data_IF_227514314771
#
_entry.id   IF_227514314771
#
_cell.length_a   1.000
_cell.length_b   1.000
_cell.length_c   1.000
_cell.angle_alpha   90.00
_cell.angle_beta   90.00
_cell.angle_gamma   90.00
#
_symmetry.space_group_name_H-M   'P 1'
#
loop_
_entity.id
_entity.type
_entity.pdbx_description
1 polymer ?
#
# COMPACT_ATOMS: atom_id res chain seq x y z
N UNK A 1 12.46 -62.34 -11.10
CA UNK A 1 14.34 -62.61 -10.01
C UNK A 1 14.07 -62.39 -8.69
N UNK A 2 14.21 -62.74 -8.16
CA UNK A 2 14.25 -62.88 -6.41
C UNK A 2 15.71 -62.28 -5.83
N UNK A 3 15.03 -61.15 -5.69
CA UNK A 3 16.35 -60.11 -5.08
C UNK A 3 16.31 -60.44 -3.58
N UNK A 4 17.30 -60.88 -2.94
CA UNK A 4 17.69 -61.17 -1.90
C UNK A 4 17.93 -59.59 -1.37
N UNK A 5 17.03 -59.58 0.03
CA UNK A 5 17.46 -58.17 0.46
C UNK A 5 18.81 -58.32 1.34
N UNK A 6 19.35 -57.31 1.01
CA UNK A 6 20.93 -56.41 1.26
C UNK A 6 21.09 -56.65 2.52
N UNK A 7 21.83 -57.78 3.10
CA UNK A 7 21.53 -57.66 5.20
C UNK A 7 22.63 -56.38 5.19
N UNK A 8 22.25 -55.90 6.02
CA UNK A 8 22.69 -54.58 6.65
C UNK A 8 24.25 -54.67 7.10
N UNK A 9 25.03 -54.44 7.02
CA UNK A 9 26.69 -55.03 7.45
C UNK A 9 26.69 -53.94 8.73
N UNK A 10 26.98 -54.35 9.85
CA UNK A 10 26.97 -54.07 11.66
C UNK A 10 27.78 -52.80 12.20
N UNK A 11 28.15 -51.75 11.17
CA UNK A 11 28.94 -50.80 11.46
C UNK A 11 28.32 -49.36 10.83
N UNK A 12 27.25 -49.56 9.75
CA UNK A 12 26.46 -48.27 9.50
C UNK A 12 25.37 -47.79 10.28
N UNK A 13 25.70 -46.57 10.95
CA UNK A 13 24.60 -45.96 11.79
C UNK A 13 23.30 -46.42 11.17
N UNK A 14 22.70 -46.77 11.82
CA UNK A 14 21.07 -47.34 11.29
C UNK A 14 19.95 -45.97 10.83
N UNK A 15 20.44 -44.92 11.59
CA UNK A 15 20.00 -43.55 11.08
C UNK A 15 20.35 -43.15 9.58
N UNK A 16 21.53 -43.38 9.05
CA UNK A 16 21.97 -43.30 7.61
C UNK A 16 21.60 -44.29 6.78
N UNK A 17 20.26 -44.84 7.07
CA UNK A 17 20.01 -45.85 5.90
C UNK A 17 18.38 -46.21 6.22
N UNK A 18 17.41 -46.72 5.21
CA UNK A 18 15.79 -47.06 5.57
C UNK A 18 16.00 -48.37 5.93
N UNK A 19 15.02 -48.59 6.93
CA UNK A 19 14.83 -49.50 7.95
C UNK A 19 13.44 -50.01 7.58
N UNK A 20 12.97 -51.51 8.21
CA UNK A 20 11.34 -51.66 7.79
C UNK A 20 10.89 -51.16 9.04
N UNK A 21 11.08 -51.01 10.12
CA UNK A 21 10.12 -50.69 11.82
C UNK A 21 9.09 -49.75 11.92
N UNK A 22 8.88 -49.09 10.50
CA UNK A 22 7.31 -48.24 10.67
C UNK A 22 6.77 -47.77 9.89
N UNK A 23 6.63 -48.23 8.51
CA UNK A 23 5.46 -48.14 7.37
C UNK A 23 5.72 -49.16 6.34
N UNK A 24 4.62 -49.93 5.64
CA UNK A 24 5.01 -50.63 4.83
C UNK A 24 5.47 -50.14 3.49
N UNK A 25 7.32 -50.04 3.47
CA UNK A 25 8.11 -49.72 2.88
C UNK A 25 8.13 -50.59 1.40
N UNK A 26 8.04 -50.26 0.42
CA UNK A 26 8.90 -50.50 -0.81
C UNK A 26 10.23 -51.48 -0.38
N UNK A 27 10.07 -52.13 -0.99
CA UNK A 27 11.32 -53.50 -0.60
C UNK A 27 12.94 -52.89 -1.23
N UNK A 28 12.60 -51.88 -2.30
CA UNK A 28 13.60 -51.84 -3.12
C UNK A 28 13.99 -49.96 -2.54
N UNK A 29 13.09 -49.98 -1.59
CA UNK A 29 13.96 -48.77 -0.59
C UNK A 29 14.86 -48.91 0.41
N UNK A 30 15.13 -50.11 0.72
CA UNK A 30 16.43 -50.39 1.94
C UNK A 30 17.71 -50.59 1.64
N UNK A 31 18.27 -50.36 2.40
CA UNK A 31 19.41 -49.96 2.47
C UNK A 31 19.90 -48.18 1.78
N UNK A 32 18.86 -47.84 0.92
CA UNK A 32 19.23 -46.16 0.43
C UNK A 32 19.97 -45.52 0.88
N UNK A 33 20.97 -44.66 0.53
CA UNK A 33 21.70 -43.43 1.77
C UNK A 33 20.45 -42.42 1.71
N UNK A 34 20.33 -41.84 3.07
CA UNK A 34 19.31 -40.98 3.25
C UNK A 34 20.50 -39.84 3.60
N UNK A 35 20.11 -38.54 3.34
CA UNK A 35 20.33 -36.89 3.14
C UNK A 35 21.16 -36.78 4.61
N UNK A 36 21.88 -36.58 4.41
CA UNK A 36 22.61 -35.81 6.20
C UNK A 36 21.82 -34.67 6.35
N UNK A 37 21.73 -34.06 7.83
CA UNK A 37 20.45 -33.15 7.84
C UNK A 37 20.99 -31.70 7.52
N UNK A 38 22.49 -31.49 7.28
CA UNK A 38 23.08 -29.98 6.92
C UNK A 38 22.73 -29.79 5.95
N UNK A 39 22.69 -30.98 4.76
CA UNK A 39 22.60 -30.71 3.41
C UNK A 39 21.26 -30.76 2.80
N UNK A 40 20.24 -30.98 3.70
CA UNK A 40 19.03 -30.62 3.61
C UNK A 40 18.81 -29.14 4.07
N UNK A 41 19.38 -28.96 5.33
CA UNK A 41 19.42 -27.51 5.18
C UNK A 41 19.96 -25.81 4.29
N UNK A 42 21.34 -26.45 4.22
CA UNK A 42 21.51 -26.04 2.86
C UNK A 42 20.96 -25.88 2.08
N UNK A 43 20.25 -27.06 1.03
CA UNK A 43 19.39 -27.49 0.37
C UNK A 43 17.91 -26.18 0.26
N UNK A 44 17.75 -25.65 1.16
CA UNK A 44 16.55 -25.17 1.38
C UNK A 44 16.73 -23.87 1.86
N UNK A 45 17.93 -23.17 2.05
CA UNK A 45 18.81 -22.40 2.31
C UNK A 45 18.92 -21.39 0.85
N UNK A 46 19.18 -22.87 0.02
CA UNK A 46 19.53 -22.00 -1.31
C UNK A 46 17.65 -21.77 -2.06
N UNK A 47 17.07 -22.44 -1.99
CA UNK A 47 15.83 -22.63 -2.40
C UNK A 47 15.15 -21.19 -1.76
N UNK A 48 15.48 -21.20 -0.49
CA UNK A 48 14.82 -19.69 0.16
C UNK A 48 15.58 -18.08 -0.70
N UNK A 49 16.56 -18.47 -1.10
CA UNK A 49 17.22 -17.61 -1.52
C UNK A 49 16.77 -17.29 -3.02
N UNK A 50 16.63 -18.63 -3.92
CA UNK A 50 16.00 -18.09 -4.60
C UNK A 50 14.49 -17.55 -4.80
N UNK A 51 13.49 -18.09 -3.92
CA UNK A 51 12.62 -17.48 -3.28
C UNK A 51 12.49 -16.14 -3.06
N UNK A 52 13.62 -15.49 -2.20
CA UNK A 52 13.16 -14.05 -2.12
C UNK A 52 13.84 -13.14 -3.16
N UNK A 53 14.55 -13.99 -4.26
CA UNK A 53 15.11 -12.96 -5.60
C UNK A 53 14.20 -13.13 -6.44
N UNK A 54 13.11 -14.46 -6.90
CA UNK A 54 11.99 -14.01 -6.99
C UNK A 54 10.51 -13.51 -6.71
N UNK A 55 11.03 -13.19 -5.33
CA UNK A 55 9.59 -12.19 -4.77
C UNK A 55 10.30 -10.78 -4.78
N UNK A 56 11.30 -10.15 -4.99
CA UNK A 56 11.26 -9.06 -6.21
C UNK A 56 10.91 -8.64 -7.29
N UNK A 57 10.43 -9.99 -7.71
CA UNK A 57 10.23 -9.34 -9.08
C UNK A 57 8.96 -9.11 -9.95
N UNK A 58 8.39 -7.99 -10.23
CA UNK A 58 7.44 -7.43 -10.95
C UNK A 58 6.32 -8.71 -10.87
N UNK A 59 5.02 -8.25 -10.50
CA UNK A 59 3.93 -9.65 -10.21
C UNK A 59 3.48 -9.99 -10.89
N UNK A 60 3.70 -9.26 -12.88
CA UNK A 60 2.94 -9.90 -13.21
C UNK A 60 3.41 -11.02 -14.18
N UNK A 61 5.17 -10.93 -14.06
CA UNK A 61 5.90 -12.36 -14.07
C UNK A 61 5.63 -13.42 -12.97
N UNK A 62 5.25 -13.32 -11.69
CA UNK A 62 4.85 -14.13 -10.81
C UNK A 62 2.91 -14.64 -10.97
N UNK A 63 2.29 -13.57 -11.69
CA UNK A 63 0.60 -14.39 -12.02
C UNK A 63 0.99 -15.31 -13.13
N UNK A 64 2.37 -14.94 -14.28
CA UNK A 64 2.23 -15.89 -15.57
C UNK A 64 3.08 -16.80 -14.97
N UNK A 65 4.06 -17.21 -14.58
CA UNK A 65 4.60 -18.21 -13.46
C UNK A 65 3.26 -19.08 -12.65
N UNK A 66 2.52 -18.98 -12.10
CA UNK A 66 1.39 -19.31 -11.70
C UNK A 66 0.68 -20.03 -12.24
N UNK A 67 -0.10 -18.82 -13.14
CA UNK A 67 -0.97 -19.80 -14.67
C UNK A 67 -0.22 -20.76 -15.07
N UNK A 68 1.52 -21.08 -15.29
CA UNK A 68 1.57 -21.80 -16.76
C UNK A 68 1.47 -23.46 -14.91
N UNK A 69 2.13 -23.18 -14.21
CA UNK A 69 2.44 -24.31 -12.99
C UNK A 69 1.11 -24.58 -12.87
N UNK A 70 -0.06 -23.85 -12.82
CA UNK A 70 -0.88 -24.70 -12.61
C UNK A 70 -1.86 -24.77 -14.16
N UNK A 71 -1.59 -24.75 -15.12
CA UNK A 71 -1.79 -25.34 -16.71
C UNK A 71 -0.92 -26.73 -16.60
N UNK A 72 0.34 -26.61 -15.89
CA UNK A 72 0.68 -28.01 -15.93
C UNK A 72 0.30 -29.14 -14.75
N UNK A 73 0.11 -28.46 -13.79
CA UNK A 73 -0.74 -29.05 -12.69
C UNK A 73 -1.68 -29.99 -13.07
N UNK A 74 -2.61 -29.10 -14.72
CA UNK A 74 -3.87 -29.70 -15.15
C UNK A 74 -3.63 -30.62 -16.67
N UNK A 75 -2.19 -30.53 -16.92
CA UNK A 75 -2.08 -31.85 -18.21
C UNK A 75 -2.76 -33.16 -17.84
N UNK A 76 -2.87 -33.89 -19.21
CA UNK A 76 -3.59 -35.01 -19.21
C UNK A 76 -3.11 -36.33 -18.30
N UNK A 77 -3.18 -36.55 -17.59
CA UNK A 77 -3.23 -38.02 -16.49
C UNK A 77 -4.49 -38.55 -16.72
N UNK A 78 -4.09 -40.16 -17.51
CA UNK A 78 -4.98 -40.87 -18.53
C UNK A 78 -6.08 -41.22 -17.81
N UNK A 79 -6.92 -40.78 -16.85
CA UNK A 79 -8.33 -40.62 -16.24
C UNK A 79 -9.20 -39.60 -16.75
N UNK A 80 -10.15 -40.10 -17.94
CA UNK A 80 -11.60 -39.49 -18.63
C UNK A 80 -12.46 -39.11 -17.27
N UNK A 81 -13.26 -38.45 -17.07
CA UNK A 81 -14.27 -38.04 -16.64
C UNK A 81 -14.67 -36.65 -16.69
N UNK A 82 -16.09 -36.41 -17.05
CA UNK A 82 -16.50 -35.34 -17.21
C UNK A 82 -16.54 -34.07 -16.43
N UNK A 83 -16.93 -34.44 -15.12
CA UNK A 83 -16.76 -33.07 -13.86
C UNK A 83 -15.27 -32.61 -14.06
N UNK A 84 -14.37 -33.68 -14.15
CA UNK A 84 -12.80 -33.14 -14.19
C UNK A 84 -12.54 -31.80 -15.86
N UNK A 85 -13.65 -32.15 -16.76
CA UNK A 85 -13.04 -31.63 -17.55
C UNK A 85 -13.35 -30.11 -17.72
N UNK A 86 -14.70 -29.62 -17.07
CA UNK A 86 -15.15 -28.39 -16.58
C UNK A 86 -14.26 -27.64 -15.53
N UNK A 87 -13.82 -28.27 -14.26
CA UNK A 87 -12.77 -27.85 -13.69
C UNK A 87 -11.46 -27.06 -14.36
N UNK A 88 -10.72 -27.80 -15.62
CA UNK A 88 -9.73 -27.78 -16.62
C UNK A 88 -10.50 -26.27 -17.28
N UNK A 89 -11.53 -26.24 -17.39
CA UNK A 89 -12.12 -25.03 -18.26
C UNK A 89 -12.20 -23.87 -17.00
N UNK A 90 -12.20 -24.04 -15.93
CA UNK A 90 -12.60 -22.98 -15.38
C UNK A 90 -11.17 -22.31 -14.52
N UNK A 91 -10.26 -23.29 -14.65
CA UNK A 91 -8.96 -22.58 -14.35
C UNK A 91 -8.24 -21.90 -15.43
N UNK A 92 -8.70 -22.38 -16.67
CA UNK A 92 -7.93 -22.02 -18.19
C UNK A 92 -8.93 -20.52 -18.37
N UNK A 93 -10.06 -20.37 -18.08
CA UNK A 93 -10.47 -19.15 -17.83
C UNK A 93 -9.63 -18.08 -17.05
N UNK A 94 -9.81 -18.75 -15.52
CA UNK A 94 -9.31 -17.86 -14.53
C UNK A 94 -7.95 -16.83 -14.95
N UNK A 95 -7.19 -17.86 -15.49
CA UNK A 95 -5.29 -17.71 -15.94
C UNK A 95 -5.50 -16.57 -17.19
N UNK A 96 -6.93 -17.03 -18.28
CA UNK A 96 -6.92 -16.00 -19.51
C UNK A 96 -7.49 -14.74 -18.95
N UNK A 97 -8.28 -14.68 -17.46
CA UNK A 97 -8.78 -13.67 -16.99
C UNK A 97 -7.48 -12.99 -16.18
N UNK A 98 -6.75 -13.52 -16.02
CA UNK A 98 -5.56 -12.62 -14.74
C UNK A 98 -4.80 -12.36 -15.99
N UNK A 99 -3.97 -13.21 -16.98
CA UNK A 99 -3.43 -12.22 -18.32
C UNK A 99 -3.74 -11.09 -18.90
N UNK A 100 -5.32 -11.18 -19.09
CA UNK A 100 -6.56 -9.87 -19.36
C UNK A 100 -6.14 -8.84 -18.62
N UNK A 101 -6.57 -8.81 -17.20
CA UNK A 101 -6.39 -8.05 -16.62
C UNK A 101 -5.27 -7.25 -16.17
N UNK A 102 -3.78 -8.43 -16.87
CA UNK A 102 -2.57 -7.82 -16.75
C UNK A 102 -1.92 -6.90 -18.10
N UNK A 103 -2.90 -7.03 -19.13
CA UNK A 103 -3.13 -6.61 -20.13
C UNK A 103 -3.40 -5.24 -20.14
N UNK A 104 -4.85 -5.20 -19.78
CA UNK A 104 -4.81 -4.01 -19.81
C UNK A 104 -4.19 -2.92 -18.40
N UNK A 105 -4.24 -3.09 -17.09
CA UNK A 105 -3.01 -3.05 -16.16
C UNK A 105 -1.84 -2.60 -17.03
N UNK A 106 -1.41 -3.54 -17.63
CA UNK A 106 -0.31 -2.97 -18.68
C UNK A 106 -0.55 -1.93 -19.72
N UNK A 107 -1.68 -1.70 -20.22
CA UNK A 107 -1.85 -1.01 -21.47
C UNK A 107 -2.44 0.56 -20.67
N UNK A 108 -2.64 0.70 -19.45
CA UNK A 108 -2.63 1.73 -18.71
C UNK A 108 -1.35 2.48 -18.91
N UNK A 109 -0.50 1.54 -18.56
CA UNK A 109 0.50 2.10 -18.01
C UNK A 109 1.60 2.48 -19.44
N UNK A 110 1.21 1.64 -20.66
CA UNK A 110 1.64 2.26 -22.18
C UNK A 110 1.08 3.18 -22.77
N UNK A 111 -0.07 3.59 -22.55
CA UNK A 111 -0.87 4.52 -22.98
C UNK A 111 -0.85 6.27 -21.92
N UNK A 112 -0.55 5.98 -21.08
CA UNK A 112 -0.11 6.96 -19.72
C UNK A 112 1.14 7.50 -20.46
N UNK A 113 2.23 6.87 -20.90
CA UNK A 113 3.58 6.99 -21.07
C UNK A 113 3.49 7.57 -22.87
N UNK A 114 2.47 6.86 -23.90
CA UNK A 114 1.81 7.12 -24.85
C UNK A 114 1.39 8.93 -25.32
N UNK A 115 0.84 9.05 -24.05
CA UNK A 115 -0.18 10.11 -24.04
C UNK A 115 0.95 11.31 -23.72
N UNK A 116 1.98 10.69 -22.81
CA UNK A 116 3.26 11.90 -22.73
C UNK A 116 3.95 12.37 -23.53
N UNK A 117 4.55 10.96 -24.55
CA UNK A 117 5.25 10.87 -25.87
C UNK A 117 4.46 11.66 -27.20
N UNK A 118 3.01 11.35 -27.07
CA UNK A 118 2.13 11.68 -28.21
C UNK A 118 2.54 13.50 -28.06
N UNK A 119 2.17 13.68 -26.75
CA UNK A 119 2.26 15.32 -26.36
C UNK A 119 3.76 16.34 -27.07
N UNK A 120 4.93 15.08 -27.12
CA UNK A 120 6.12 15.69 -27.84
C UNK A 120 6.22 15.70 -28.71
N UNK A 121 5.55 14.82 -30.00
CA UNK A 121 5.79 14.62 -31.33
C UNK A 121 4.88 14.73 -32.38
N UNK A 122 3.74 15.83 -31.61
CA UNK A 122 3.13 16.70 -32.62
C UNK A 122 4.16 18.00 -32.84
N UNK A 123 4.46 18.10 -33.67
CA UNK A 123 5.18 19.43 -34.41
C UNK A 123 5.15 20.65 -33.97
N UNK A 124 6.01 21.11 -33.54
CA UNK A 124 6.23 22.81 -33.45
C UNK A 124 6.15 22.92 -35.64
N UNK A 125 5.18 23.77 -35.53
CA UNK A 125 4.70 24.33 -36.89
C UNK A 125 3.92 25.78 -36.52
N UNK A 126 4.87 26.73 -36.17
CA UNK A 126 4.34 28.25 -36.18
C UNK A 126 2.98 28.71 -35.30
N UNK A 127 3.21 28.85 -34.38
CA UNK A 127 2.76 30.63 -34.31
C UNK A 127 4.04 30.65 -32.82
N UNK A 128 4.30 31.58 -33.31
CA UNK A 128 5.51 32.28 -32.55
C UNK A 128 4.59 33.39 -31.27
N UNK A 129 4.63 33.40 -30.50
CA UNK A 129 4.22 34.00 -29.00
C UNK A 129 5.13 33.56 -28.58
N UNK A 130 6.78 34.24 -27.52
CA UNK A 130 7.23 34.01 -26.49
C UNK A 130 6.67 33.52 -25.22
N UNK A 131 7.06 32.90 -24.35
CA UNK A 131 7.36 31.63 -23.41
C UNK A 131 6.86 32.72 -22.04
N UNK A 132 5.53 32.23 -21.51
CA UNK A 132 5.06 32.63 -20.60
C UNK A 132 6.07 32.38 -19.09
N UNK A 133 6.51 33.52 -18.79
CA UNK A 133 7.43 34.28 -17.68
C UNK A 133 6.36 33.69 -16.51
N UNK A 134 6.47 32.86 -15.79
CA UNK A 134 5.30 32.81 -14.59
C UNK A 134 5.25 34.24 -13.77
N UNK A 135 4.73 34.80 -14.87
CA UNK A 135 4.32 36.32 -14.30
C UNK A 135 2.60 36.13 -13.81
N UNK A 136 2.30 36.62 -12.37
CA UNK A 136 0.92 36.59 -11.66
C UNK A 136 -0.16 36.87 -12.60
N UNK A 137 -0.66 36.86 -13.40
CA UNK A 137 -1.63 37.42 -13.82
C UNK A 137 -2.82 38.04 -12.87
N UNK A 138 -2.45 39.29 -12.34
CA UNK A 138 -3.40 40.10 -12.03
C UNK A 138 -4.30 40.32 -13.29
N UNK A 139 -5.61 39.88 -12.55
CA UNK A 139 -7.31 40.31 -12.91
C UNK A 139 -7.83 38.99 -14.16
N UNK A 140 -7.08 37.77 -14.85
CA UNK A 140 -8.42 36.98 -14.77
C UNK A 140 -8.78 36.01 -14.07
N UNK A 141 -10.13 35.96 -13.44
CA UNK A 141 -10.45 34.76 -12.47
C UNK A 141 -10.31 33.35 -13.62
N UNK A 142 -10.27 32.42 -13.28
CA UNK A 142 -10.17 31.05 -14.04
C UNK A 142 -12.20 30.90 -14.30
N UNK A 143 -12.24 30.58 -16.02
CA UNK A 143 -13.33 30.21 -16.15
C UNK A 143 -14.32 29.35 -15.29
N UNK A 144 -13.51 28.53 -14.68
CA UNK A 144 -13.53 27.23 -13.94
C UNK A 144 -14.52 28.11 -13.19
N UNK A 145 -13.97 28.86 -11.65
CA UNK A 145 -14.41 29.21 -10.48
C UNK A 145 -15.65 29.96 -11.13
N UNK A 146 -15.83 30.93 -11.81
CA UNK A 146 -16.66 31.52 -12.73
C UNK A 146 -17.83 30.71 -12.70
N UNK A 147 -18.11 29.70 -13.66
CA UNK A 147 -19.40 28.83 -14.28
C UNK A 147 -19.28 27.92 -12.93
N UNK A 148 -18.97 27.60 -11.60
CA UNK A 148 -19.18 27.02 -10.49
C UNK A 148 -20.85 27.27 -10.19
N UNK A 149 -21.44 26.08 -10.03
CA UNK A 149 -22.78 25.78 -9.23
C UNK A 149 -22.85 26.69 -8.17
N UNK A 150 -22.20 27.26 -7.46
CA UNK A 150 -22.38 28.05 -6.25
C UNK A 150 -22.46 29.69 -6.99
N UNK A 151 -21.60 30.11 -7.49
CA UNK A 151 -21.13 31.03 -8.06
C UNK A 151 -23.26 31.28 -8.72
N UNK A 152 -23.50 30.70 -10.12
CA UNK A 152 -24.69 30.39 -10.40
C UNK A 152 -25.86 31.01 -9.13
N UNK A 153 -25.82 29.69 -8.02
CA UNK A 153 -26.62 29.61 -6.52
C UNK A 153 -26.54 31.28 -6.57
N UNK A 154 -25.16 31.92 -6.00
CA UNK A 154 -25.21 33.31 -5.33
C UNK A 154 -25.73 34.05 -6.33
N UNK A 155 -25.51 34.50 -7.07
CA UNK A 155 -26.08 35.27 -8.39
C UNK A 155 -27.98 35.46 -8.32
N UNK A 156 -28.44 33.64 -7.81
CA UNK A 156 -29.62 33.32 -7.83
C UNK A 156 -30.54 33.88 -6.77
N UNK A 157 -29.94 34.40 -5.83
CA UNK A 157 -29.93 35.06 -4.50
C UNK A 157 -31.43 36.01 -4.50
N UNK A 158 -32.38 36.23 -3.81
CA UNK A 158 -33.36 37.13 -4.06
C UNK A 158 -33.71 37.78 -2.93
N UNK A 159 -32.45 37.69 -1.92
CA UNK A 159 -32.86 38.70 -1.08
C UNK A 159 -31.17 38.86 -0.38
N UNK A 160 -30.77 39.72 0.67
CA UNK A 160 -29.82 40.22 1.20
C UNK A 160 -29.56 39.03 2.00
N UNK A 161 -30.12 38.22 3.07
CA UNK A 161 -29.98 37.39 4.23
C UNK A 161 -30.01 36.34 3.31
N UNK A 162 -30.09 36.03 2.07
CA UNK A 162 -30.04 34.76 1.32
C UNK A 162 -28.78 34.66 0.27
N UNK A 163 -28.26 36.17 -0.01
CA UNK A 163 -26.82 36.36 -0.60
C UNK A 163 -26.07 35.86 0.57
N UNK A 164 -25.63 36.58 1.30
CA UNK A 164 -25.02 36.01 2.12
C UNK A 164 -24.57 34.62 2.66
N UNK A 165 -25.89 33.71 3.24
CA UNK A 165 -25.45 32.38 3.33
C UNK A 165 -25.51 31.71 1.96
N UNK A 166 -25.48 32.02 0.83
CA UNK A 166 -24.94 31.72 -0.58
C UNK A 166 -23.75 31.65 -0.46
N UNK A 167 -23.42 33.26 -0.27
CA UNK A 167 -22.26 33.03 -0.47
C UNK A 167 -20.81 32.67 0.48
N UNK A 168 -21.32 32.57 1.62
CA UNK A 168 -20.47 31.45 2.79
C UNK A 168 -20.75 30.56 2.34
N UNK A 169 -21.49 29.91 1.56
CA UNK A 169 -21.62 28.17 1.31
C UNK A 169 -20.58 28.02 -0.27
N UNK A 170 -20.22 29.27 -0.91
CA UNK A 170 -19.60 29.64 -2.45
C UNK A 170 -18.79 29.30 -1.80
N UNK A 171 -17.53 30.41 -0.74
CA UNK A 171 -16.52 30.55 0.16
C UNK A 171 -16.22 28.80 0.24
N UNK A 172 -17.03 28.10 1.10
CA UNK A 172 -16.37 26.54 1.61
C UNK A 172 -16.40 25.95 0.67
N UNK A 173 -17.14 26.12 -0.12
CA UNK A 173 -17.39 25.09 -1.44
C UNK A 173 -16.11 25.07 -2.85
N UNK A 174 -15.56 26.33 -2.84
CA UNK A 174 -14.56 26.39 -3.58
C UNK A 174 -13.29 26.08 -2.80
N UNK A 175 -13.09 26.44 -1.43
CA UNK A 175 -11.88 25.81 -0.58
C UNK A 175 -11.77 24.49 -0.59
N UNK A 176 -12.99 23.22 -0.63
CA UNK A 176 -12.78 22.26 -0.71
C UNK A 176 -12.23 22.01 -2.56
N UNK A 177 -12.68 22.67 -2.89
CA UNK A 177 -12.26 22.52 -4.16
C UNK A 177 -10.45 22.59 -4.77
N UNK A 178 -10.29 23.46 -3.78
CA UNK A 178 -8.73 23.53 -3.54
C UNK A 178 -8.19 24.82 -4.45
N UNK A 179 -9.31 26.22 -4.27
CA UNK A 179 -8.92 27.31 -4.86
C UNK A 179 -8.21 28.03 -3.63
N UNK A 180 -7.56 28.67 -3.77
CA UNK A 180 -6.82 29.68 -3.16
C UNK A 180 -7.75 30.73 -2.89
N UNK A 181 -7.53 31.62 -1.16
CA UNK A 181 -8.36 32.79 -0.92
C UNK A 181 -8.06 33.81 -2.20
N UNK A 182 -7.02 33.80 -2.02
CA UNK A 182 -6.50 34.99 -3.70
C UNK A 182 -7.84 34.79 -4.57
N UNK A 183 -7.93 33.35 -5.47
CA UNK A 183 -8.40 33.55 -6.44
C UNK A 183 -10.23 34.21 -5.81
N UNK A 184 -10.66 33.09 -4.97
CA UNK A 184 -11.99 33.41 -4.37
C UNK A 184 -11.85 35.05 -4.56
N UNK A 185 -11.17 35.90 -3.57
CA UNK A 185 -11.41 37.41 -3.50
C UNK A 185 -11.34 38.00 -4.75
N UNK A 186 -10.67 37.45 -6.39
CA UNK A 186 -11.00 37.97 -7.62
C UNK A 186 -12.30 37.62 -7.84
N UNK A 187 -12.63 36.45 -7.72
CA UNK A 187 -13.99 35.86 -7.92
C UNK A 187 -15.26 36.96 -7.30
N UNK A 188 -15.22 37.07 -5.94
CA UNK A 188 -16.17 38.36 -5.60
C UNK A 188 -16.06 39.85 -5.48
N UNK A 189 -14.67 40.36 -6.34
CA UNK A 189 -14.30 41.54 -6.88
C UNK A 189 -15.30 41.73 -7.69
N UNK A 190 -15.29 40.46 -8.98
CA UNK A 190 -15.48 40.60 -10.15
C UNK A 190 -17.66 40.65 -9.91
N UNK A 191 -17.58 39.58 -9.30
CA UNK A 191 -19.05 39.53 -9.05
C UNK A 191 -19.90 41.04 -8.33
N UNK A 192 -19.03 42.07 -7.03
CA UNK A 192 -19.41 43.18 -6.89
C UNK A 192 -19.30 43.94 -7.86
N UNK A 193 -18.31 43.57 -9.16
CA UNK A 193 -18.55 44.51 -10.41
C UNK A 193 -19.77 45.04 -11.28
N UNK A 194 -20.15 43.41 -11.05
CA UNK A 194 -21.18 42.96 -12.09
C UNK A 194 -22.69 42.77 -11.34
N UNK A 195 -23.00 43.22 -10.21
CA UNK A 195 -23.85 42.98 -9.74
C UNK A 195 -24.81 44.12 -10.32
N UNK A 196 -25.56 44.05 -10.74
CA UNK A 196 -26.82 44.85 -11.01
C UNK A 196 -27.86 45.08 -9.60
N UNK A 197 -27.67 44.28 -8.96
CA UNK A 197 -28.69 43.96 -7.32
C UNK A 197 -27.49 44.72 -6.17
N UNK A 198 -28.34 45.57 -5.03
CA UNK A 198 -27.56 46.23 -4.07
C UNK A 198 -26.89 44.62 -3.00
N UNK A 199 -28.04 43.91 -2.84
CA UNK A 199 -28.23 43.55 -1.97
C UNK A 199 -26.79 42.17 -2.66
N UNK A 200 -26.34 41.83 -3.86
CA UNK A 200 -25.37 41.50 -3.95
C UNK A 200 -23.74 41.79 -3.85
N UNK A 201 -23.92 43.11 -4.09
CA UNK A 201 -22.61 43.70 -3.88
C UNK A 201 -22.49 43.88 -1.97
N UNK A 202 -23.44 44.13 -1.61
CA UNK A 202 -23.70 43.63 0.46
C UNK A 202 -22.66 42.55 0.87
N UNK A 203 -23.35 41.38 0.53
CA UNK A 203 -23.11 40.33 0.45
C UNK A 203 -21.38 39.93 -0.26
N UNK A 204 -21.16 40.54 -1.39
CA UNK A 204 -20.22 40.36 -1.89
C UNK A 204 -18.81 41.01 -1.08
N UNK A 205 -19.30 42.20 -0.25
CA UNK A 205 -18.63 43.31 0.26
C UNK A 205 -18.10 42.31 1.73
N UNK A 206 -19.29 41.88 2.56
CA UNK A 206 -18.86 40.72 3.40
C UNK A 206 -18.13 39.75 3.31
N UNK A 207 -18.32 39.19 1.89
CA UNK A 207 -17.71 38.16 1.72
C UNK A 207 -15.89 38.50 1.70
N UNK A 208 -15.78 39.81 0.85
CA UNK A 208 -14.59 40.22 1.10
C UNK A 208 -14.27 40.64 2.28
N UNK A 209 -15.03 40.94 3.02
CA UNK A 209 -13.89 41.69 4.87
C UNK A 209 -13.50 40.05 5.47
N UNK A 210 -14.77 38.97 5.27
CA UNK A 210 -13.76 37.48 5.53
C UNK A 210 -12.65 37.31 5.20
N UNK A 211 -12.56 37.00 3.78
CA UNK A 211 -11.10 36.93 2.95
C UNK A 211 -10.40 37.53 3.48
N UNK A 212 -10.42 39.15 3.63
CA UNK A 212 -9.37 39.58 4.20
C UNK A 212 -9.45 39.69 5.80
N UNK A 213 -10.08 38.91 6.71
CA UNK A 213 -9.67 38.97 8.04
C UNK A 213 -9.19 37.38 7.99
N UNK A 214 -8.99 36.75 7.02
CA UNK A 214 -8.20 35.72 7.19
C UNK A 214 -6.73 35.88 6.44
N UNK A 215 -6.58 36.91 6.04
CA UNK A 215 -4.94 37.26 5.47
C UNK A 215 -4.48 37.79 6.69
N UNK A 216 -3.63 36.88 7.25
CA UNK A 216 -2.64 37.36 8.24
C UNK A 216 -1.67 38.46 7.99
N UNK A 217 -2.23 39.50 8.68
CA UNK A 217 -1.69 40.68 8.52
C UNK A 217 -0.43 40.87 9.05
N UNK A 218 0.99 40.87 8.14
CA UNK A 218 2.10 41.11 8.60
C UNK A 218 2.13 42.23 10.04
N UNK A 219 2.85 41.34 11.02
CA UNK A 219 2.75 42.31 12.12
C UNK A 219 3.94 43.57 11.58
N UNK A 220 4.29 43.70 10.82
CA UNK A 220 5.08 45.31 10.41
C UNK A 220 3.51 46.32 10.09
N UNK A 221 2.70 45.72 9.44
CA UNK A 221 1.72 46.45 9.46
C UNK A 221 0.80 46.36 10.59
N UNK A 222 0.71 45.68 11.50
CA UNK A 222 -0.37 46.16 13.19
C UNK A 222 0.81 46.88 13.70
N UNK A 223 1.80 47.08 13.77
CA UNK A 223 2.55 47.94 14.82
C UNK A 223 2.47 49.10 13.48
N UNK A 224 2.72 49.23 12.93
CA UNK A 224 2.31 50.88 11.82
C UNK A 224 0.81 51.17 12.00
N UNK A 225 0.12 50.35 12.41
CA UNK A 225 -1.53 51.42 12.40
C UNK A 225 -1.47 51.41 14.12
N UNK A 226 -1.17 50.64 14.75
CA UNK A 226 -1.30 51.02 16.41
C UNK A 226 -0.18 52.17 16.82
N UNK A 227 0.89 52.70 16.28
CA UNK A 227 1.65 53.60 16.85
C UNK A 227 0.81 55.14 15.95
N UNK A 228 0.51 54.91 14.52
CA UNK A 228 -0.56 55.79 14.29
C UNK A 228 -1.94 56.20 14.79
N UNK A 229 -2.30 55.53 15.48
CA UNK A 229 -3.54 55.19 16.79
C UNK A 229 -3.16 55.66 18.01
N UNK A 230 -1.81 55.90 18.36
CA UNK A 230 -1.17 56.27 19.74
C UNK A 230 -0.85 57.83 19.35
N UNK A 231 -0.77 58.26 18.13
CA UNK A 231 -0.23 59.87 17.84
C UNK A 231 -1.55 60.17 17.22
N UNK A 232 -2.63 60.01 17.03
CA UNK A 232 -4.08 60.08 16.76
C UNK A 232 -4.64 60.55 18.03
N UNK A 233 -4.56 59.64 19.25
CA UNK A 233 -4.93 59.84 20.44
C UNK A 233 -4.37 60.94 21.00
N UNK A 234 -2.76 61.38 21.51
CA UNK A 234 -2.00 62.14 21.82
C UNK A 234 -2.35 63.43 21.39
N UNK A 235 -2.86 63.75 19.98
CA UNK A 235 -3.26 64.85 19.01
C UNK A 235 -5.00 65.27 19.42
N UNK A 236 -5.35 63.86 19.69
CA UNK A 236 -6.79 64.24 20.19
C UNK A 236 -6.98 65.08 21.77
N UNK A 237 -6.13 64.93 22.69
CA UNK A 237 -5.99 65.51 23.88
C UNK A 237 -5.08 66.85 23.47
N UNK A 238 -4.80 67.11 22.77
CA UNK A 238 -3.79 68.62 22.64
C UNK A 238 -5.05 69.39 22.06
N UNK A 239 -5.69 69.08 21.58
CA UNK A 239 -7.07 69.43 20.60
C UNK A 239 -8.41 69.68 21.62
N UNK A 240 -8.14 69.03 22.83
CA UNK A 240 -9.26 69.14 23.89
C UNK A 240 -10.49 68.55 23.64
N UNK A 241 -10.44 67.60 22.80
CA UNK A 241 -12.17 67.15 22.38
C UNK A 241 -12.21 65.54 22.67
N UNK A 242 -12.99 65.46 23.79
CA UNK A 242 -12.84 64.61 24.50
C UNK A 242 -13.51 63.41 23.95
N UNK A 243 -14.12 63.24 23.15
CA UNK A 243 -15.33 62.83 22.32
C UNK A 243 -14.17 61.86 21.53
N UNK A 244 -13.23 62.77 20.68
CA UNK A 244 -12.77 61.75 19.77
C UNK A 244 -11.50 61.12 20.58
N UNK A 245 -11.13 61.91 21.87
CA UNK A 245 -10.20 60.34 22.87
C UNK A 245 -10.69 59.41 23.24
N UNK A 246 -12.00 59.30 23.43
CA UNK A 246 -12.48 58.34 23.69
C UNK A 246 -12.71 57.63 22.58
N UNK A 247 -12.87 57.74 21.35
CA UNK A 247 -13.01 56.75 20.25
C UNK A 247 -12.03 56.24 20.27
N UNK A 248 -10.96 57.05 19.60
CA UNK A 248 -9.41 56.38 19.35
C UNK A 248 -8.50 55.22 20.93
N UNK A 249 -8.93 55.95 22.09
CA UNK A 249 -8.40 55.22 23.37
C UNK A 249 -9.75 53.66 23.21
N UNK A 250 -11.15 53.53 22.75
CA UNK A 250 -11.43 52.52 22.92
C UNK A 250 -11.00 51.09 21.69
N UNK A 251 -10.15 52.02 20.33
CA UNK A 251 -9.99 51.28 19.52
C UNK A 251 -8.27 50.92 19.73
N UNK A 252 -7.71 51.91 20.15
CA UNK A 252 -6.02 51.45 20.91
C UNK A 252 -6.16 50.26 21.98
N UNK A 253 -7.46 50.40 22.67
CA UNK A 253 -7.23 49.11 23.95
C UNK A 253 -7.73 47.95 23.00
N UNK A 254 -8.52 47.82 21.72
CA UNK A 254 -8.79 47.19 21.28
C UNK A 254 -7.95 46.20 20.54
N UNK A 255 -7.20 46.93 20.15
CA UNK A 255 -5.35 46.65 19.26
C UNK A 255 -4.80 45.82 19.49
N UNK A 256 -4.02 46.44 21.39
CA UNK A 256 -2.98 45.96 22.24
C UNK A 256 -3.87 44.99 22.22
N UNK A 257 -5.07 44.46 23.06
CA UNK A 257 -5.79 43.04 23.63
C UNK A 257 -5.61 42.14 22.77
N UNK A 258 -6.14 42.29 21.09
CA UNK A 258 -6.04 41.63 19.80
C UNK A 258 -4.79 40.67 20.44
N UNK A 259 -3.61 41.57 20.36
CA UNK A 259 -2.25 40.87 20.26
C UNK A 259 -1.93 39.72 21.09
N UNK A 260 -2.51 40.33 22.63
CA UNK A 260 -1.99 39.26 23.84
C UNK A 260 -3.58 38.37 24.03
N UNK A 261 -4.97 38.26 23.04
CA UNK A 261 -5.47 37.16 23.13
C UNK A 261 -5.12 36.05 21.86
N UNK A 262 -4.41 36.95 20.62
CA UNK A 262 -4.28 35.73 20.19
C UNK A 262 -2.69 34.88 20.20
N UNK A 263 -2.25 35.45 21.73
CA UNK A 263 -0.73 34.78 21.74
C UNK A 263 -1.79 33.69 22.64
N UNK A 264 -2.33 34.20 23.52
CA UNK A 264 -3.16 33.42 24.54
C UNK A 264 -3.94 31.76 23.40
N UNK A 265 -4.59 32.46 22.49
CA UNK A 265 -5.00 31.50 21.81
C UNK A 265 -4.22 30.25 20.80
N UNK A 266 -3.16 30.63 20.84
CA UNK A 266 -1.79 30.13 19.45
C UNK A 266 -1.34 28.94 20.97
N UNK A 267 -1.35 29.33 22.27
CA UNK A 267 -1.30 28.69 23.38
C UNK A 267 -1.57 27.52 23.70
N UNK A 268 -3.32 27.84 23.35
CA UNK A 268 -4.42 26.74 23.85
C UNK A 268 -4.37 25.84 22.50
N UNK A 269 -4.22 26.49 21.49
CA UNK A 269 -4.44 25.49 20.03
C UNK A 269 -2.99 24.68 19.80
N UNK A 270 -1.52 24.89 20.25
CA UNK A 270 -0.73 24.53 20.26
C UNK A 270 -0.74 23.24 22.02
N UNK A 271 -1.50 23.49 22.53
CA UNK A 271 -1.76 22.42 24.20
C UNK A 271 -2.90 21.39 23.24
N UNK A 272 -3.64 21.46 22.10
CA UNK A 272 -5.22 20.76 21.98
C UNK A 272 -3.72 19.69 20.81
N UNK A 273 -3.05 20.49 20.13
CA UNK A 273 -2.57 19.79 19.34
C UNK A 273 -1.46 18.94 19.76
N UNK A 274 -0.72 18.95 20.88
CA UNK A 274 0.07 17.71 21.98
C UNK A 274 -0.93 17.17 22.24
N UNK A 275 -2.05 17.36 22.65
CA UNK A 275 -3.07 16.26 23.50
C UNK A 275 -3.58 15.02 22.61
N UNK A 276 -4.22 15.97 21.45
CA UNK A 276 -4.21 14.73 20.23
C UNK A 276 -3.02 14.32 19.17
N UNK A 277 -1.76 14.57 19.55
CA UNK A 277 -0.47 13.69 19.14
C UNK A 277 -0.45 12.51 20.06
N UNK A 278 -0.77 13.24 21.23
CA UNK A 278 -0.08 12.58 22.34
C UNK A 278 -1.34 10.90 22.57
N UNK A 279 -2.69 11.59 22.00
CA UNK A 279 -3.50 10.70 22.23
C UNK A 279 -3.40 9.29 21.08
N UNK A 280 -2.88 9.95 19.79
CA UNK A 280 -2.60 9.26 18.61
C UNK A 280 -1.77 8.19 19.07
N UNK A 281 -0.59 8.50 19.44
CA UNK A 281 0.39 7.49 20.07
C UNK A 281 -0.24 7.05 20.92
N UNK A 282 -1.13 6.83 22.04
CA UNK A 282 -1.51 6.14 22.70
C UNK A 282 -2.41 5.09 22.45
N UNK A 283 -3.35 5.76 21.47
CA UNK A 283 -4.07 4.72 20.38
C UNK A 283 -3.25 3.65 19.89
N UNK A 284 -2.13 3.61 18.93
CA UNK A 284 -1.58 3.18 18.33
C UNK A 284 -0.39 2.48 19.13
N UNK A 285 0.42 2.36 20.46
CA UNK A 285 0.52 1.71 21.33
C UNK A 285 -0.20 1.02 21.89
N UNK A 286 -1.45 1.22 21.99
CA UNK A 286 -2.54 0.19 22.45
C UNK A 286 -2.97 -0.32 21.40
N UNK A 287 -3.20 -0.17 20.25
CA UNK A 287 -4.02 -1.11 19.07
C UNK A 287 -3.12 -2.00 18.98
N UNK A 288 -2.37 -2.45 19.47
CA UNK A 288 -1.90 -4.26 19.85
C UNK A 288 -0.26 -4.56 20.41
N UNK A 289 -0.45 -5.14 22.17
CA UNK A 289 0.46 -5.36 22.56
C UNK A 289 0.43 -7.08 22.60
N UNK A 290 0.31 -8.09 20.88
CA UNK A 290 0.05 -9.16 21.08
C UNK A 290 0.33 -10.16 20.21
N UNK A 291 0.95 -11.02 20.42
CA UNK A 291 1.21 -12.35 19.74
C UNK A 291 0.36 -12.32 18.61
N UNK A 292 -0.49 -12.30 18.38
CA UNK A 292 -1.66 -12.46 17.52
C UNK A 292 -1.09 -10.95 16.40
N UNK A 293 -1.07 -9.70 16.85
CA UNK A 293 -0.57 -9.08 16.15
C UNK A 293 0.74 -8.93 15.41
N UNK A 294 1.65 -9.36 16.07
CA UNK A 294 3.16 -10.21 15.29
C UNK A 294 2.46 -11.44 14.29
N UNK A 295 2.07 -12.27 14.34
CA UNK A 295 1.25 -13.24 13.69
C UNK A 295 0.07 -12.86 12.54
N UNK A 296 -0.21 -11.74 13.28
CA UNK A 296 -0.80 -11.19 11.67
C UNK A 296 0.35 -10.19 10.85
N UNK A 297 0.78 -9.88 11.68
CA UNK A 297 1.68 -8.89 10.57
C UNK A 297 3.09 -9.74 9.71
N UNK A 298 3.33 -11.09 10.59
CA UNK A 298 3.81 -11.97 9.00
C UNK A 298 2.83 -12.55 8.22
N UNK A 299 1.50 -12.93 8.58
CA UNK A 299 0.31 -13.51 7.64
C UNK A 299 0.57 -12.23 6.68
N UNK A 300 0.69 -11.32 7.05
CA UNK A 300 0.48 -10.29 5.80
C UNK A 300 2.02 -10.19 5.00
N UNK A 301 2.96 -9.84 5.77
CA UNK A 301 4.05 -10.29 4.73
C UNK A 301 4.69 -11.65 4.16
N UNK A 302 4.41 -12.60 4.91
CA UNK A 302 3.93 -13.51 4.38
C UNK A 302 2.63 -13.89 3.73
N UNK A 303 1.52 -13.40 3.15
CA UNK A 303 0.79 -14.08 2.72
C UNK A 303 1.06 -13.92 1.25
N UNK A 304 1.88 -12.96 0.65
CA UNK A 304 2.39 -13.41 -0.65
C UNK A 304 3.58 -14.00 -0.70
N UNK A 305 4.80 -13.93 0.43
CA UNK A 305 5.64 -14.91 0.25
C UNK A 305 5.46 -16.72 0.87
N UNK A 306 4.98 -16.82 1.59
CA UNK A 306 3.91 -18.22 1.84
C UNK A 306 3.47 -18.47 0.29
N UNK A 307 2.63 -18.26 -0.03
CA UNK A 307 1.49 -18.32 -1.24
C UNK A 307 2.74 -18.84 -2.55
N UNK A 308 3.88 -18.22 -2.59
CA UNK A 308 4.88 -18.27 -3.60
C UNK A 308 5.85 -19.08 -3.22
N UNK A 309 5.88 -19.14 -2.16
CA UNK A 309 6.93 -20.27 -1.64
C UNK A 309 6.38 -21.80 -2.02
N UNK A 310 4.50 -21.86 -1.52
CA UNK A 310 4.15 -22.72 -1.75
C UNK A 310 4.18 -23.49 -3.60
N UNK A 311 3.59 -22.37 -4.33
CA UNK A 311 3.79 -22.52 -5.66
C UNK A 311 5.15 -22.85 -6.03
N UNK A 312 6.18 -22.33 -5.72
CA UNK A 312 7.80 -22.53 -6.33
C UNK A 312 7.67 -24.21 -5.67
N UNK A 313 7.95 -24.61 -4.62
CA UNK A 313 7.77 -26.09 -3.82
C UNK A 313 7.05 -26.82 -4.62
N UNK A 314 5.62 -26.58 -4.44
CA UNK A 314 4.97 -27.53 -5.27
C UNK A 314 5.53 -28.09 -6.48
N UNK A 315 5.55 -26.97 -7.62
CA UNK A 315 6.05 -26.76 -8.66
C UNK A 315 7.02 -27.36 -9.16
N UNK A 316 8.12 -27.29 -8.61
CA UNK A 316 9.52 -27.69 -8.92
C UNK A 316 9.51 -29.58 -8.13
N UNK A 317 8.74 -29.61 -7.00
CA UNK A 317 8.98 -30.98 -6.41
C UNK A 317 8.04 -31.88 -7.51
N UNK A 318 6.64 -31.48 -8.25
CA UNK A 318 5.96 -32.39 -9.23
C UNK A 318 6.42 -32.28 -10.46
N UNK A 319 7.45 -31.43 -10.58
CA UNK A 319 7.66 -31.28 -11.97
C UNK A 319 9.07 -31.95 -11.88
N UNK A 320 9.92 -31.87 -11.48
CA UNK A 320 11.40 -32.50 -10.96
C UNK A 320 11.58 -33.72 -10.30
N UNK A 321 10.18 -34.20 -10.80
CA UNK A 321 10.15 -35.71 -9.57
C UNK A 321 10.70 -35.93 -8.36
N UNK A 322 10.42 -34.91 -7.33
CA UNK A 322 11.29 -34.90 -5.96
C UNK A 322 12.23 -33.81 -5.50
N UNK A 323 12.52 -33.09 -6.77
CA UNK A 323 13.63 -32.11 -7.19
C UNK A 323 13.19 -30.56 -6.66
N UNK A 324 13.87 -29.83 -5.88
CA UNK A 324 13.80 -28.45 -6.33
C UNK A 324 15.71 -28.06 -6.21
N UNK A 325 15.84 -26.75 -7.37
CA UNK A 325 16.57 -26.13 -7.68
C UNK A 325 18.27 -26.31 -6.31
N UNK A 326 17.45 -26.04 -5.45
CA UNK A 326 18.35 -26.50 -4.34
C UNK A 326 18.69 -27.70 -4.05
N UNK A 327 18.22 -28.80 -3.63
CA UNK A 327 18.13 -30.11 -3.61
C UNK A 327 18.88 -30.60 -4.61
N UNK A 328 18.44 -30.53 -5.73
CA UNK A 328 19.78 -30.53 -6.86
C UNK A 328 20.80 -30.09 -7.03
N UNK A 329 21.07 -29.03 -6.91
CA UNK A 329 22.44 -28.56 -6.27
C UNK A 329 23.15 -29.72 -4.96
N UNK A 330 22.27 -29.77 -3.66
CA UNK A 330 23.12 -30.71 -3.07
C UNK A 330 22.98 -31.88 -3.42
N UNK A 331 22.52 -32.73 -4.61
CA UNK A 331 22.83 -34.08 -4.51
C UNK A 331 21.78 -34.93 -4.29
N UNK A 332 20.32 -34.57 -3.63
CA UNK A 332 19.68 -35.08 -2.63
C UNK A 332 18.23 -34.73 -3.62
N UNK A 333 17.23 -36.27 -3.33
CA UNK A 333 16.23 -36.12 -4.21
C UNK A 333 15.18 -36.84 -3.12
N UNK A 334 13.62 -36.07 -3.08
CA UNK A 334 12.63 -36.46 -2.36
C UNK A 334 12.23 -38.24 -2.58
N UNK A 335 12.28 -38.94 -2.23
CA UNK A 335 11.28 -40.05 -2.77
C UNK A 335 10.02 -40.65 -1.98
N UNK A 336 8.80 -41.14 -2.37
CA UNK A 336 7.52 -41.65 -1.49
C UNK A 336 7.95 -43.14 -0.91
N UNK A 337 7.54 -43.51 -0.14
CA UNK A 337 7.74 -44.49 0.84
C UNK A 337 6.95 -46.01 0.33
N UNK A 338 6.44 -45.90 -1.32
CA UNK A 338 5.53 -46.76 -1.87
C UNK A 338 6.38 -46.85 -3.22
N UNK A 339 7.31 -46.07 -3.63
CA UNK A 339 8.22 -46.28 -4.75
C UNK A 339 7.35 -45.60 -6.16
N UNK A 340 6.31 -44.64 -5.37
CA UNK A 340 5.57 -43.99 -6.67
C UNK A 340 5.95 -42.77 -6.86
N UNK A 341 5.74 -42.42 -8.53
CA UNK A 341 6.05 -41.05 -8.46
C UNK A 341 5.53 -39.83 -7.76
N UNK A 342 6.66 -38.61 -7.69
CA UNK A 342 6.09 -37.59 -7.02
C UNK A 342 5.07 -36.44 -7.59
N UNK A 343 3.64 -36.72 -6.73
CA UNK A 343 2.66 -35.82 -7.89
C UNK A 343 2.48 -34.74 -7.42
N UNK A 344 1.59 -33.87 -7.82
CA UNK A 344 1.27 -32.77 -7.24
C UNK A 344 0.42 -32.39 -5.87
N UNK A 345 -0.33 -33.45 -5.85
CA UNK A 345 -1.18 -33.29 -4.33
C UNK A 345 -0.32 -33.69 -3.34
N UNK A 346 0.60 -34.64 -3.38
CA UNK A 346 1.46 -34.70 -2.04
C UNK A 346 2.75 -33.79 -2.37
N UNK A 347 3.37 -33.48 -3.20
CA UNK A 347 3.73 -32.12 -3.56
C UNK A 347 3.19 -30.68 -2.64
N UNK A 348 2.07 -30.22 -2.49
CA UNK A 348 1.54 -29.78 -1.83
C UNK A 348 1.38 -30.14 0.01
N UNK A 349 0.79 -31.39 -0.44
CA UNK A 349 0.52 -31.87 1.28
C UNK A 349 1.60 -31.68 1.97
N UNK A 350 3.19 -32.14 1.30
CA UNK A 350 4.54 -31.74 1.53
C UNK A 350 4.77 -30.24 2.19
N UNK A 351 4.27 -29.44 1.37
CA UNK A 351 4.29 -27.79 1.66
C UNK A 351 3.99 -27.26 2.83
N UNK A 352 2.24 -27.82 3.13
CA UNK A 352 1.86 -27.66 4.27
C UNK A 352 2.37 -27.95 5.57
N UNK A 353 3.22 -29.04 5.41
CA UNK A 353 4.13 -29.51 6.56
C UNK A 353 4.97 -28.78 6.56
N UNK A 354 5.66 -27.81 5.95
CA UNK A 354 7.04 -27.07 6.50
C UNK A 354 6.13 -25.48 7.02
N UNK A 355 4.69 -24.93 6.50
CA UNK A 355 4.52 -24.10 7.26
C UNK A 355 4.21 -24.80 8.41
N UNK A 356 3.58 -25.67 8.98
CA UNK A 356 3.41 -26.51 10.17
C UNK A 356 4.73 -26.40 10.96
N UNK A 357 5.66 -26.50 10.14
CA UNK A 357 6.75 -26.93 10.89
C UNK A 357 7.84 -25.76 11.29
N UNK A 358 7.13 -24.61 10.78
CA UNK A 358 7.55 -22.97 11.36
C UNK A 358 6.29 -22.62 12.42
N UNK A 359 5.44 -22.99 11.85
CA UNK A 359 4.04 -22.64 13.33
C UNK A 359 4.90 -23.45 14.53
N UNK A 360 5.44 -24.65 14.41
CA UNK A 360 5.79 -25.11 15.51
C UNK A 360 7.30 -24.63 16.37
N UNK A 361 7.82 -23.19 16.08
CA UNK A 361 8.90 -23.02 15.87
C UNK A 361 10.07 -23.71 15.36
N UNK A 362 10.35 -23.49 14.14
CA UNK A 362 11.40 -24.96 13.84
C UNK A 362 11.15 -25.93 14.10
N UNK A 363 10.63 -26.42 15.63
CA UNK A 363 10.58 -27.80 15.96
C UNK A 363 10.58 -29.00 15.47
N UNK A 364 9.37 -28.58 13.89
CA UNK A 364 8.80 -29.44 13.36
C UNK A 364 10.14 -30.09 11.82
N UNK A 365 11.34 -29.32 12.23
CA UNK A 365 12.37 -29.54 11.12
C UNK A 365 13.56 -30.25 12.09
N UNK A 366 13.43 -29.74 13.27
CA UNK A 366 14.71 -30.29 14.21
C UNK A 366 14.55 -31.64 14.09
N UNK A 367 13.30 -32.18 14.29
CA UNK A 367 12.80 -33.77 14.38
C UNK A 367 13.40 -34.53 13.43
N UNK A 368 14.60 -34.11 12.39
CA UNK A 368 15.75 -34.33 11.61
C UNK A 368 16.67 -35.30 12.57
N UNK A 369 16.92 -34.76 13.69
CA UNK A 369 18.38 -35.30 14.35
C UNK A 369 17.77 -35.86 15.28
N UNK A 370 17.10 -36.20 15.68
CA UNK A 370 16.51 -37.57 16.50
C UNK A 370 15.87 -38.96 15.85
N UNK A 371 14.96 -38.41 14.75
CA UNK A 371 14.00 -39.57 14.02
C UNK A 371 15.29 -40.57 13.35
N UNK A 372 14.42 -41.33 13.62
CA UNK A 372 15.45 -43.00 12.75
C UNK A 372 15.69 -43.07 11.42
N UNK A 373 14.90 -42.28 10.72
CA UNK A 373 15.23 -42.42 9.13
C UNK A 373 15.44 -40.84 9.06
N UNK A 374 15.07 -40.31 9.89
CA UNK A 374 15.96 -38.53 9.39
C UNK A 374 14.93 -38.06 8.67
N UNK A 375 13.15 -37.80 8.93
CA UNK A 375 12.53 -37.84 8.31
C UNK A 375 11.42 -36.85 9.86
N UNK A 376 11.72 -35.39 9.22
CA UNK A 376 11.22 -34.16 9.23
C UNK A 376 9.57 -34.00 9.44
N UNK A 377 8.86 -33.58 10.30
CA UNK A 377 6.83 -33.53 10.06
C UNK A 377 6.48 -33.51 8.77
N UNK A 378 7.13 -32.34 7.44
CA UNK A 378 6.92 -32.56 6.34
C UNK A 378 7.13 -33.93 5.24
N UNK A 379 7.69 -34.87 6.23
CA UNK A 379 8.37 -36.03 5.48
C UNK A 379 7.12 -36.86 5.54
N UNK A 380 6.94 -37.01 7.36
CA UNK A 380 6.31 -38.05 7.55
C UNK A 380 4.53 -37.49 7.24
N UNK A 381 4.23 -36.28 6.82
CA UNK A 381 2.52 -35.96 6.52
C UNK A 381 2.47 -36.48 4.95
N UNK A 382 3.49 -36.25 4.33
CA UNK A 382 3.16 -36.64 3.13
C UNK A 382 4.01 -38.13 2.29
N UNK A 383 4.49 -38.89 3.38
CA UNK A 383 4.98 -40.33 3.56
C UNK A 383 6.00 -40.55 2.38
N UNK A 384 7.06 -39.71 3.05
CA UNK A 384 8.48 -39.10 1.56
C UNK A 384 9.75 -39.64 2.92
N UNK A 385 10.88 -39.83 1.98
CA UNK A 385 11.72 -39.65 2.71
C UNK A 385 12.93 -38.77 1.87
N UNK A 386 13.71 -38.04 1.81
CA UNK A 386 15.06 -37.85 1.43
C UNK A 386 16.21 -38.47 1.39
N UNK A 387 16.70 -38.60 0.06
CA UNK A 387 17.80 -39.98 -0.11
C UNK A 387 18.99 -38.81 -0.75
N UNK A 388 19.86 -39.44 -0.64
CA UNK A 388 21.18 -39.55 -1.03
C UNK A 388 21.17 -39.59 -2.64
N UNK A 389 21.63 -38.88 -3.68
CA UNK A 389 21.80 -39.25 -4.98
C UNK A 389 23.41 -39.72 -4.99
N UNK A 390 23.87 -40.92 -5.23
CA UNK A 390 25.22 -41.97 -5.59
C UNK A 390 25.97 -40.94 -6.78
#
# INVERSE_FOLDING_TARGET
MNSTPRQVSGGTDARSIITADSFRIAPELLGRPLARPWRRACAMAVDGLFIALLANTPGFLLALAGSIVLFRATAPSQATGYVRGSIRLMFRFSAAIMVFTLLIVSWGRVSSGTRAAGTSLGLNSERSAAAPERGVSRGAVEPRLRNSSGTISFLAASDESEAHDRAARLISSLRRQGATDTEIRSLFLELREQSERPWLATAADSALLVLNAAEKVPAAQTQIASDLLVVAYVASLEQDDPRAAAAIRAQLSASIAAEELQALRDEVQQGDARIASIRSELDDAQRDPGILAFLRRLAEDLGLGLGWAGLYFTAFVALWNGRTPGKRLMGVKIIRLDCKPVGWRMAFERFGGYAASIATGLLGFAQILWDRNRQAIHDKIAETVVVKES
#
